data_IF_949462478472
#
_entry.id   IF_949462478472
#
_cell.length_a   1.000
_cell.length_b   1.000
_cell.length_c   1.000
_cell.angle_alpha   90.00
_cell.angle_beta   90.00
_cell.angle_gamma   90.00
#
_symmetry.space_group_name_H-M   'P 1'
#
loop_
_entity.id
_entity.type
_entity.pdbx_description
1 polymer ?
#
# COMPACT_ATOMS: atom_id res chain seq x y z
N UNK A 1 -17.41 7.83 13.03
CA UNK A 1 -16.97 8.44 11.77
C UNK A 1 -16.19 7.14 11.24
N UNK A 2 -16.71 6.15 10.13
CA UNK A 2 -15.57 5.25 9.47
C UNK A 2 -14.49 5.95 8.32
N UNK A 3 -13.14 5.28 9.18
CA UNK A 3 -12.35 5.64 8.13
C UNK A 3 -12.57 4.97 7.31
N UNK A 4 -12.64 5.09 5.75
CA UNK A 4 -12.41 4.10 4.27
C UNK A 4 -11.16 3.96 4.13
N UNK A 5 -10.79 2.56 4.04
CA UNK A 5 -9.14 2.50 4.04
C UNK A 5 -9.08 3.36 2.78
N UNK A 6 -7.96 3.41 2.51
CA UNK A 6 -7.19 4.50 1.30
C UNK A 6 -7.16 3.30 0.68
N UNK A 7 -7.78 3.36 -0.89
CA UNK A 7 -7.06 2.47 -2.26
C UNK A 7 -6.01 2.65 -2.55
N UNK A 8 -5.33 1.80 -2.90
CA UNK A 8 -3.60 1.67 -3.68
C UNK A 8 -3.71 0.87 -4.79
N UNK A 9 -3.73 1.21 -5.49
CA UNK A 9 -3.04 0.34 -7.01
C UNK A 9 -1.63 -0.33 -7.59
N UNK A 10 -1.26 -1.12 -7.43
CA UNK A 10 -0.17 -1.97 -7.90
C UNK A 10 0.20 -2.18 -9.06
N UNK A 11 1.32 -1.35 -9.92
CA UNK A 11 1.08 -1.48 -11.46
C UNK A 11 2.36 -2.93 -11.39
N UNK A 12 3.26 -2.67 -13.03
CA UNK A 12 4.24 -3.62 -13.13
C UNK A 12 5.32 -2.54 -12.57
N UNK A 13 6.14 -3.56 -11.91
CA UNK A 13 7.57 -2.64 -11.40
C UNK A 13 7.28 -2.68 -9.99
N UNK A 14 6.25 -3.05 -9.71
CA UNK A 14 5.62 -3.11 -7.94
C UNK A 14 5.88 -1.30 -8.09
N UNK A 15 5.15 -0.63 -8.76
CA UNK A 15 4.54 0.89 -8.31
C UNK A 15 3.31 0.75 -7.84
N UNK A 16 2.82 1.57 -6.77
CA UNK A 16 2.20 1.69 -6.10
C UNK A 16 1.37 2.99 -6.16
N UNK A 17 0.14 3.37 -6.42
CA UNK A 17 0.04 4.35 -6.88
C UNK A 17 -1.71 4.22 -6.07
N UNK A 18 -2.02 6.29 -5.79
CA UNK A 18 -3.00 6.26 -4.83
C UNK A 18 -3.93 7.53 -6.06
N UNK A 19 -5.17 6.47 -6.22
CA UNK A 19 -5.67 6.97 -7.78
C UNK A 19 -6.72 8.41 -6.57
N UNK A 20 -6.39 8.48 -5.52
CA UNK A 20 -7.66 9.60 -4.98
C UNK A 20 -6.91 10.76 -4.54
N UNK A 21 -5.42 10.33 -4.29
CA UNK A 21 -4.51 11.52 -4.37
C UNK A 21 -3.69 11.88 -5.73
N UNK A 22 -3.56 11.00 -6.50
CA UNK A 22 -3.29 11.05 -7.92
C UNK A 22 -1.70 10.82 -8.01
N UNK A 23 -1.04 9.98 -6.25
CA UNK A 23 0.06 10.16 -7.07
C UNK A 23 0.59 8.60 -6.75
N UNK A 24 1.89 8.33 -7.04
CA UNK A 24 2.89 7.39 -6.78
C UNK A 24 3.29 6.93 -5.42
N UNK A 25 3.29 5.98 -4.54
CA UNK A 25 3.84 5.80 -3.36
C UNK A 25 4.89 5.14 -3.32
N UNK A 26 5.69 5.17 -2.80
CA UNK A 26 7.00 3.91 -2.07
C UNK A 26 6.28 3.20 -0.97
N UNK A 27 7.00 2.05 -0.98
CA UNK A 27 6.99 1.18 0.53
C UNK A 27 6.53 1.55 1.56
N UNK A 28 7.77 3.10 1.82
CA UNK A 28 7.65 3.88 2.99
C UNK A 28 6.34 4.26 3.65
N UNK A 29 6.18 4.82 2.40
CA UNK A 29 5.24 5.71 2.46
C UNK A 29 3.73 4.96 2.51
N UNK A 30 3.68 3.64 2.66
CA UNK A 30 2.47 2.74 2.85
C UNK A 30 2.61 2.09 4.36
N UNK A 31 3.84 2.50 4.70
CA UNK A 31 4.24 1.95 5.95
C UNK A 31 3.90 2.99 7.08
N UNK A 32 4.35 4.08 6.36
CA UNK A 32 3.43 5.16 7.43
C UNK A 32 2.18 5.16 7.50
N UNK A 33 1.57 5.03 6.27
CA UNK A 33 -0.01 5.45 6.55
C UNK A 33 -0.72 4.27 7.46
N UNK A 34 -0.09 2.78 6.83
CA UNK A 34 -0.58 1.97 7.82
C UNK A 34 -0.49 2.04 9.53
N UNK A 35 0.50 2.75 10.45
CA UNK A 35 0.69 2.83 11.32
C UNK A 35 -1.01 3.88 11.70
N UNK A 36 -1.66 4.83 10.96
CA UNK A 36 -2.83 5.08 11.35
C UNK A 36 -4.03 4.52 11.61
N UNK A 37 -4.64 4.94 11.77
CA UNK A 37 -6.02 4.41 11.81
C UNK A 37 -6.88 3.83 10.17
N UNK A 38 -6.41 4.97 9.54
CA UNK A 38 -6.75 4.90 8.12
C UNK A 38 -6.86 3.23 7.60
N UNK A 39 -5.67 3.25 7.53
CA UNK A 39 -5.24 1.70 7.04
C UNK A 39 -5.09 1.95 5.65
N UNK A 40 -5.08 1.21 4.85
CA UNK A 40 -5.05 0.97 3.30
C UNK A 40 -5.25 -0.80 2.41
N UNK A 41 -5.43 -0.61 1.56
CA UNK A 41 -6.17 -1.62 1.14
C UNK A 41 -5.54 -1.62 -0.35
N UNK A 42 -4.74 -2.85 -0.81
CA UNK A 42 -3.53 -2.40 -2.23
C UNK A 42 -4.25 -3.82 -3.15
N UNK A 43 -4.48 -3.61 -4.23
CA UNK A 43 -4.98 -4.41 -5.57
C UNK A 43 -4.11 -4.24 -6.82
N UNK A 44 -4.11 -5.57 -7.28
CA UNK A 44 -3.20 -5.82 -8.80
C UNK A 44 -3.66 -4.96 -9.73
N UNK A 45 -2.99 -4.03 -10.03
CA UNK A 45 -3.98 -3.20 -11.05
C UNK A 45 -4.40 -3.78 -12.51
N UNK A 46 -3.47 -5.62 -12.99
CA UNK A 46 -3.60 -5.85 -13.80
C UNK A 46 -4.90 -6.99 -13.66
N UNK A 47 -4.91 -7.77 -12.70
CA UNK A 47 -5.47 -8.91 -12.01
C UNK A 47 -6.92 -8.49 -11.27
N UNK A 48 -7.36 -7.29 -10.80
CA UNK A 48 -7.73 -6.73 -10.17
C UNK A 48 -8.07 -7.64 -8.39
N UNK A 49 -6.85 -8.20 -7.69
CA UNK A 49 -7.01 -9.16 -6.90
C UNK A 49 -6.65 -8.18 -5.84
N UNK A 50 -6.69 -8.72 -4.48
CA UNK A 50 -6.40 -7.77 -3.16
C UNK A 50 -5.06 -8.29 -2.94
N UNK A 51 -4.42 -7.72 -2.51
CA UNK A 51 -2.23 -8.10 -2.66
C UNK A 51 -2.11 -7.59 -1.12
N UNK A 52 -2.57 -7.05 -0.79
CA UNK A 52 -2.67 -6.39 0.79
C UNK A 52 -1.91 -7.02 1.40
N UNK A 53 -1.99 -7.93 1.97
CA UNK A 53 -1.59 -9.11 2.48
C UNK A 53 0.25 -9.26 2.11
N UNK A 54 0.52 -9.29 0.45
CA UNK A 54 1.71 -9.25 0.12
C UNK A 54 2.38 -8.02 0.49
N UNK A 55 1.80 -7.08 0.46
CA UNK A 55 2.13 -5.63 0.56
C UNK A 55 2.75 -5.32 1.89
N UNK A 56 1.91 -6.15 3.01
CA UNK A 56 2.03 -5.97 4.15
C UNK A 56 3.37 -6.36 4.90
N UNK A 57 3.34 -8.05 3.68
CA UNK A 57 4.91 -8.89 4.49
C UNK A 57 6.31 -7.76 3.98
N UNK A 58 5.49 -7.40 2.51
CA UNK A 58 7.20 -6.40 2.37
C UNK A 58 7.53 -5.01 3.29
N UNK A 59 6.50 -4.23 4.09
CA UNK A 59 6.53 -3.57 4.41
C UNK A 59 7.09 -3.81 5.81
N UNK A 60 6.92 -4.71 6.02
CA UNK A 60 7.33 -5.98 7.71
C UNK A 60 9.22 -6.04 7.01
N UNK A 61 9.39 -6.89 5.85
CA UNK A 61 10.73 -6.75 5.64
C UNK A 61 11.71 -5.83 5.59
N UNK A 62 10.94 -4.76 4.54
CA UNK A 62 11.69 -3.49 4.67
C UNK A 62 11.93 -2.94 6.21
N UNK A 63 11.13 -2.65 7.10
CA UNK A 63 11.82 -2.48 8.16
C UNK A 63 12.77 -2.79 9.19
N UNK A 64 12.23 -4.42 8.82
CA UNK A 64 13.43 -5.44 9.76
C UNK A 64 14.97 -5.44 9.40
N UNK A 65 14.93 -4.74 7.62
CA UNK A 65 16.34 -4.25 6.84
C UNK A 65 16.66 -3.28 7.27
N UNK A 66 16.02 -2.16 7.76
CA UNK A 66 16.69 -0.74 7.97
C UNK A 66 16.51 -0.21 9.59
N UNK A 67 15.93 -1.45 10.43
CA UNK A 67 15.96 -1.79 11.94
C UNK A 67 17.50 -1.89 12.36
#
# INVERSE_FOLDING_TARGET
MSAEPVIIKQYAGRRLYNPAAGNYLTIGDLGAMGEDEEGFVVYDAKAGEDITHFVLKQIIVERARHG
#
